data_IF_134994700977
#
_entry.id   IF_134994700977
#
_cell.length_a   1.000
_cell.length_b   1.000
_cell.length_c   1.000
_cell.angle_alpha   90.00
_cell.angle_beta   90.00
_cell.angle_gamma   90.00
#
_symmetry.space_group_name_H-M   'P 1'
#
loop_
_entity.id
_entity.type
_entity.pdbx_description
1 polymer ?
#
# COMPACT_ATOMS: atom_id res chain seq x y z
N UNK A 1 31.57 -1.75 -6.76
CA UNK A 1 31.48 -2.28 -5.53
C UNK A 1 31.49 -1.86 -3.75
N UNK A 2 33.13 -1.70 -4.03
CA UNK A 2 33.95 -1.38 -2.91
C UNK A 2 33.66 0.13 -2.64
N UNK A 3 33.75 1.16 -3.86
CA UNK A 3 33.41 2.06 -3.90
C UNK A 3 32.29 3.21 -3.06
N UNK A 4 31.71 2.30 -3.80
CA UNK A 4 29.58 2.88 -3.37
C UNK A 4 29.49 2.24 -2.00
N UNK A 5 30.26 1.11 -1.24
CA UNK A 5 30.34 0.71 -0.08
C UNK A 5 30.81 2.22 0.47
N UNK A 6 32.53 2.48 0.48
CA UNK A 6 32.75 3.99 1.38
C UNK A 6 31.91 4.78 0.88
N UNK A 7 31.51 5.06 -0.35
CA UNK A 7 30.47 6.40 -0.31
C UNK A 7 29.08 6.14 0.91
N UNK A 8 28.55 5.26 0.19
CA UNK A 8 27.66 4.66 1.53
C UNK A 8 27.47 4.85 2.63
N UNK A 9 28.67 4.64 3.25
CA UNK A 9 29.54 4.53 4.73
C UNK A 9 30.09 5.96 5.26
N UNK A 10 30.67 6.76 4.31
CA UNK A 10 30.75 7.89 4.80
C UNK A 10 29.82 9.01 5.06
N UNK A 11 28.67 9.04 4.04
CA UNK A 11 27.34 9.37 4.25
C UNK A 11 26.37 9.14 5.31
N UNK A 12 26.69 7.56 5.17
CA UNK A 12 25.87 7.21 6.32
C UNK A 12 26.62 7.27 7.83
N UNK A 13 28.05 7.52 8.15
CA UNK A 13 28.41 7.55 9.15
C UNK A 13 28.43 8.67 9.91
N UNK A 14 28.06 8.81 11.39
CA UNK A 14 27.52 9.75 12.03
C UNK A 14 25.88 10.15 11.94
N UNK A 15 25.16 9.74 11.30
CA UNK A 15 23.28 9.90 11.46
C UNK A 15 22.96 9.17 12.48
N UNK A 16 22.08 9.85 13.13
CA UNK A 16 21.24 9.74 14.41
C UNK A 16 19.79 9.04 13.76
N UNK A 17 18.93 8.66 14.59
CA UNK A 17 17.45 8.12 14.33
C UNK A 17 16.22 9.54 14.29
N UNK A 18 16.97 10.70 15.19
CA UNK A 18 16.70 11.79 15.21
C UNK A 18 16.51 12.85 13.80
N UNK A 19 17.44 12.47 13.15
CA UNK A 19 17.84 12.72 11.89
C UNK A 19 16.88 12.70 10.74
N UNK A 20 16.06 11.62 10.93
CA UNK A 20 15.03 11.39 9.92
C UNK A 20 13.94 12.16 10.20
N UNK A 21 13.97 13.15 10.94
CA UNK A 21 12.35 14.15 11.46
C UNK A 21 13.19 15.71 11.95
N UNK A 22 14.32 15.85 11.04
CA UNK A 22 14.67 17.01 10.78
C UNK A 22 14.09 17.72 9.43
N UNK A 23 13.74 18.89 8.98
CA UNK A 23 13.18 19.36 7.55
C UNK A 23 13.61 18.97 6.64
N UNK A 24 14.81 18.70 6.35
CA UNK A 24 15.56 17.82 5.52
C UNK A 24 14.41 16.47 4.65
N UNK A 25 14.21 15.47 5.95
CA UNK A 25 13.73 14.32 6.04
C UNK A 25 12.83 14.38 5.94
N UNK A 26 11.74 14.57 6.85
CA UNK A 26 10.82 14.47 7.48
C UNK A 26 9.41 14.56 6.57
N UNK A 27 9.41 14.77 5.31
CA UNK A 27 8.48 14.77 4.49
C UNK A 27 8.84 13.79 3.53
N UNK A 28 10.20 12.83 3.51
CA UNK A 28 10.64 11.59 2.81
C UNK A 28 10.11 10.70 3.70
N UNK A 29 10.29 10.91 4.97
CA UNK A 29 9.93 9.81 5.76
C UNK A 29 8.20 9.85 5.99
N UNK A 30 7.69 10.83 6.47
CA UNK A 30 6.27 11.09 6.19
C UNK A 30 5.78 10.03 4.70
N UNK A 31 6.11 10.33 3.93
CA UNK A 31 5.91 9.34 2.57
C UNK A 31 6.02 8.16 2.79
N UNK A 32 7.51 7.71 3.19
CA UNK A 32 7.68 6.42 3.22
C UNK A 32 6.46 5.54 4.64
N UNK A 33 6.43 6.29 5.67
CA UNK A 33 5.29 5.53 7.00
C UNK A 33 4.12 5.51 5.78
N UNK A 34 3.58 6.39 5.29
CA UNK A 34 2.55 6.53 4.69
C UNK A 34 1.78 5.20 3.55
N UNK A 35 2.79 5.48 2.65
CA UNK A 35 2.84 4.24 2.02
C UNK A 35 2.97 3.06 2.79
N UNK A 36 3.68 2.46 3.76
CA UNK A 36 3.49 1.05 4.37
C UNK A 36 2.22 1.52 4.92
N UNK A 37 1.59 2.82 5.58
CA UNK A 37 0.47 2.79 6.37
C UNK A 37 -0.86 2.10 5.14
N UNK A 38 -0.38 3.21 4.31
CA UNK A 38 -1.30 2.34 2.68
C UNK A 38 -1.75 0.73 2.90
N UNK A 39 -0.69 0.58 2.93
CA UNK A 39 -0.43 -1.07 2.13
C UNK A 39 -1.36 -1.99 3.43
N UNK A 40 -0.65 -1.71 4.72
CA UNK A 40 -1.77 -2.41 5.83
C UNK A 40 -2.97 -1.92 5.69
N UNK A 41 -3.45 -1.01 5.90
CA UNK A 41 -4.88 -0.59 6.13
C UNK A 41 -5.67 -0.91 4.80
N UNK A 42 -5.45 -1.03 3.57
CA UNK A 42 -6.27 -1.19 2.51
C UNK A 42 -6.30 -2.67 2.49
N UNK A 43 -7.89 -2.58 3.14
CA UNK A 43 -8.42 -4.18 2.86
C UNK A 43 -8.44 -5.28 4.47
N UNK A 44 -7.94 -4.52 5.48
CA UNK A 44 -7.28 -5.33 6.56
C UNK A 44 -7.98 -6.21 6.90
N UNK A 45 -9.17 -6.38 7.09
CA UNK A 45 -10.61 -6.78 7.40
C UNK A 45 -10.28 -7.97 6.73
N UNK A 46 -10.55 -8.38 5.19
CA UNK A 46 -10.39 -9.17 4.60
C UNK A 46 -9.41 -10.08 4.33
N UNK A 47 -8.53 -9.49 4.14
CA UNK A 47 -6.88 -9.84 4.17
C UNK A 47 -6.49 -11.33 5.12
N UNK A 48 -6.82 -10.50 6.37
CA UNK A 48 -6.42 -11.65 7.56
C UNK A 48 -7.21 -13.03 7.83
N UNK A 49 -8.49 -13.21 7.56
CA UNK A 49 -9.24 -14.22 7.86
C UNK A 49 -9.99 -14.75 6.39
N UNK A 50 -9.48 -15.12 5.15
CA UNK A 50 -9.81 -14.80 3.90
C UNK A 50 -11.26 -16.74 4.10
N UNK A 51 -10.80 -17.79 4.48
CA UNK A 51 -11.75 -18.76 4.62
C UNK A 51 -13.29 -18.77 5.67
N UNK A 52 -12.51 -17.55 6.81
CA UNK A 52 -13.37 -17.44 7.60
C UNK A 52 -14.92 -16.36 6.74
N UNK A 53 -14.38 -15.43 5.87
CA UNK A 53 -15.14 -14.28 5.19
C UNK A 53 -15.62 -15.43 4.31
N UNK A 54 -15.11 -15.85 3.84
CA UNK A 54 -16.04 -17.07 2.63
C UNK A 54 -17.07 -18.02 3.32
N UNK A 55 -16.60 -18.28 4.07
CA UNK A 55 -17.96 -19.07 5.20
C UNK A 55 -19.05 -18.37 5.56
N UNK A 56 -18.79 -16.96 6.23
CA UNK A 56 -19.88 -16.24 6.20
C UNK A 56 -20.51 -15.89 4.99
N UNK A 57 -19.73 -15.65 3.86
CA UNK A 57 -20.74 -15.62 2.54
C UNK A 57 -21.54 -17.03 2.33
N UNK A 58 -21.48 -18.04 2.90
CA UNK A 58 -22.24 -19.22 2.64
C UNK A 58 -22.08 -20.12 2.43
N UNK A 59 -19.80 -20.01 1.80
CA UNK A 59 -19.03 -21.09 1.15
C UNK A 59 -18.98 -22.38 2.39
N UNK A 60 -19.38 -23.54 2.13
CA UNK A 60 -18.89 -24.98 2.99
C UNK A 60 -17.54 -24.58 3.34
N UNK A 61 -16.70 -24.74 4.39
CA UNK A 61 -15.83 -24.61 5.08
C UNK A 61 -14.77 -25.33 3.72
N UNK A 62 -14.95 -26.68 3.08
CA UNK A 62 -13.91 -27.27 1.79
C UNK A 62 -13.66 -26.53 0.94
N UNK A 63 -14.86 -25.74 0.16
CA UNK A 63 -14.77 -24.70 -0.64
C UNK A 63 -13.83 -23.47 -0.55
N UNK A 64 -14.18 -22.62 0.83
CA UNK A 64 -13.80 -21.87 1.62
C UNK A 64 -12.15 -21.74 1.54
N UNK A 65 -11.66 -22.81 1.76
CA UNK A 65 -10.63 -23.09 1.39
C UNK A 65 -9.78 -22.92 -0.03
N UNK A 66 -10.20 -23.99 -0.60
CA UNK A 66 -9.98 -23.92 -1.94
C UNK A 66 -9.84 -22.96 -2.57
N UNK A 67 -11.30 -21.68 -2.08
CA UNK A 67 -11.06 -20.11 -2.80
C UNK A 67 -9.68 -19.70 -2.72
N UNK A 68 -9.63 -19.62 -1.11
CA UNK A 68 -8.28 -19.25 -0.68
C UNK A 68 -6.95 -19.64 -1.22
N UNK A 69 -6.64 -21.04 -1.08
CA UNK A 69 -5.28 -21.50 -1.89
C UNK A 69 -5.51 -20.83 -3.65
N UNK A 70 -6.38 -20.79 -4.26
CA UNK A 70 -7.07 -20.15 -5.26
C UNK A 70 -6.29 -18.78 -5.66
N UNK A 71 -7.07 -17.97 -4.70
CA UNK A 71 -6.47 -16.67 -4.62
C UNK A 71 -5.06 -16.82 -4.00
N UNK A 72 -4.06 -16.97 -3.42
CA UNK A 72 -2.70 -17.23 -3.47
C UNK A 72 -2.19 -17.59 -4.67
N UNK A 73 -2.59 -18.34 -5.59
CA UNK A 73 -2.12 -18.65 -7.44
C UNK A 73 -2.04 -17.35 -7.84
N UNK A 74 -3.64 -17.05 -8.06
CA UNK A 74 -3.98 -15.79 -8.51
C UNK A 74 -2.61 -14.42 -8.06
N UNK A 75 -3.05 -14.75 -6.62
CA UNK A 75 -1.70 -13.48 -6.48
C UNK A 75 -0.17 -13.34 -6.67
N UNK A 76 0.02 -14.67 -7.22
CA UNK A 76 1.23 -14.63 -7.50
C UNK A 76 1.62 -14.08 -9.08
N UNK A 77 0.41 -14.82 -10.23
CA UNK A 77 0.40 -14.74 -11.11
C UNK A 77 0.38 -12.72 -11.41
N UNK A 78 -0.27 -12.50 -11.03
CA UNK A 78 -0.39 -10.95 -10.77
C UNK A 78 0.22 -9.97 -10.09
N UNK A 79 1.47 -10.82 -9.58
CA UNK A 79 2.49 -10.35 -8.87
C UNK A 79 3.48 -10.13 -10.01
N UNK A 80 3.77 -11.17 -10.80
CA UNK A 80 4.57 -11.21 -12.20
C UNK A 80 4.01 -10.27 -13.14
N UNK A 81 2.82 -10.19 -12.99
CA UNK A 81 2.27 -9.46 -14.12
C UNK A 81 2.72 -7.51 -13.91
N UNK A 82 2.52 -7.27 -12.29
CA UNK A 82 2.85 -5.62 -12.36
C UNK A 82 3.99 -5.46 -12.52
N UNK A 83 5.58 -6.26 -12.23
CA UNK A 83 6.48 -5.94 -12.72
C UNK A 83 6.79 -5.32 -14.25
N UNK A 84 6.21 -6.26 -15.24
CA UNK A 84 6.04 -5.52 -16.18
C UNK A 84 5.40 -3.77 -16.84
N UNK A 85 3.82 -3.81 -15.34
CA UNK A 85 2.71 -3.29 -15.74
C UNK A 85 3.69 -1.53 -14.89
N UNK A 86 4.44 -1.61 -13.98
CA UNK A 86 5.40 -1.03 -12.93
C UNK A 86 6.16 -0.31 -13.75
N UNK A 87 6.93 -0.94 -14.80
CA UNK A 87 7.88 -0.09 -16.12
C UNK A 87 6.93 0.87 -16.81
N UNK A 88 6.19 0.72 -17.30
CA UNK A 88 5.25 1.30 -17.93
C UNK A 88 4.22 2.28 -17.57
N UNK A 89 3.87 2.39 -16.25
CA UNK A 89 2.74 3.32 -16.22
C UNK A 89 3.90 4.30 -14.36
N UNK A 90 2.86 5.56 -14.41
CA UNK A 90 3.65 6.26 -13.51
C UNK A 90 3.57 5.66 -12.37
N UNK A 91 4.03 5.96 -10.99
CA UNK A 91 4.21 5.16 -9.94
C UNK A 91 2.86 5.68 -8.88
N UNK A 92 3.01 6.90 -8.75
CA UNK A 92 1.79 7.37 -8.14
C UNK A 92 0.36 7.09 -8.91
N UNK A 93 0.13 7.15 -10.21
CA UNK A 93 -0.82 6.87 -11.14
C UNK A 93 -1.32 5.82 -10.66
N UNK A 94 -0.22 4.95 -10.84
CA UNK A 94 -0.17 3.49 -10.65
C UNK A 94 -0.85 2.66 -9.31
N UNK A 95 -0.62 3.48 -8.31
CA UNK A 95 -1.06 3.23 -6.67
C UNK A 95 -2.63 4.06 -6.52
N UNK A 96 -2.26 5.18 -6.99
CA UNK A 96 -4.02 5.64 -6.92
C UNK A 96 -5.20 4.87 -7.70
N UNK A 97 -5.01 4.27 -9.13
CA UNK A 97 -5.72 3.82 -9.75
C UNK A 97 -6.16 2.33 -8.88
N UNK A 98 -5.67 1.56 -8.61
CA UNK A 98 -5.14 0.60 -7.72
C UNK A 98 -6.02 0.78 -6.66
N UNK A 99 -5.84 1.65 -5.91
CA UNK A 99 -6.68 2.69 -4.59
C UNK A 99 -8.24 2.73 -4.75
N UNK A 100 -8.68 3.47 -6.22
CA UNK A 100 -9.83 3.43 -6.97
C UNK A 100 -10.37 2.40 -6.55
N UNK A 101 -10.25 1.81 -7.65
CA UNK A 101 -10.51 -0.03 -8.18
C UNK A 101 -10.85 -0.81 -6.93
N UNK A 102 -9.75 -0.75 -5.80
CA UNK A 102 -9.95 -1.55 -4.65
C UNK A 102 -11.18 -0.64 -3.68
N UNK A 103 -11.42 0.49 -3.59
CA UNK A 103 -12.33 1.13 -2.83
C UNK A 103 -13.50 0.61 -3.20
N UNK A 104 -14.20 1.12 -4.89
CA UNK A 104 -14.87 0.71 -5.63
C UNK A 104 -15.14 -1.33 -5.26
N UNK A 105 -14.93 -2.28 -5.36
CA UNK A 105 -14.82 -3.41 -5.07
C UNK A 105 -15.34 -3.72 -3.85
N UNK A 106 -14.59 -3.16 -2.92
CA UNK A 106 -14.89 -3.13 -0.92
C UNK A 106 -16.19 -2.84 -1.05
N UNK A 107 -16.67 -1.74 -1.70
CA UNK A 107 -17.77 -1.02 -1.57
C UNK A 107 -19.12 -1.79 -1.98
N UNK A 108 -18.88 -2.25 -3.25
CA UNK A 108 -19.44 -3.58 -3.51
C UNK A 108 -19.68 -4.55 -2.99
N UNK A 109 -18.83 -5.41 -2.43
CA UNK A 109 -18.64 -6.68 -1.30
C UNK A 109 -19.52 -6.02 -0.46
N UNK A 110 -19.39 -5.06 0.65
CA UNK A 110 -19.85 -4.17 1.74
C UNK A 110 -21.76 -4.55 1.20
N UNK A 111 -21.97 -3.98 0.41
CA UNK A 111 -23.66 -3.42 -0.40
C UNK A 111 -24.55 -4.86 -0.72
N UNK A 112 -23.46 -6.24 -1.20
CA UNK A 112 -23.82 -7.19 -1.11
C UNK A 112 -24.10 -7.63 -0.02
N UNK A 113 -23.38 -7.38 0.44
CA UNK A 113 -23.51 -8.28 2.23
C UNK A 113 -24.52 -8.00 3.39
N UNK A 114 -25.01 -6.58 1.98
CA UNK A 114 -26.37 -5.96 3.27
C UNK A 114 -27.64 -6.73 2.79
N UNK A 115 -27.49 -7.29 1.86
CA UNK A 115 -28.79 -7.89 0.96
C UNK A 115 -28.84 -9.60 1.50
N UNK A 116 -30.14 -10.03 1.58
CA UNK A 116 -30.70 -11.46 1.70
C UNK A 116 -29.52 -12.32 1.41
N UNK A 117 -29.03 -12.90 2.24
CA UNK A 117 -27.76 -14.01 1.96
C UNK A 117 -28.59 -14.92 1.25
N UNK A 118 -27.77 -15.55 0.11
CA UNK A 118 -28.39 -16.99 -0.61
C UNK A 118 -26.77 -17.27 -1.22
N UNK A 119 -27.04 -18.51 -1.80
CA UNK A 119 -25.94 -18.94 -2.08
C UNK A 119 -25.00 -18.70 -3.30
N UNK A 120 -25.82 -17.84 -4.08
CA UNK A 120 -25.64 -17.28 -5.48
C UNK A 120 -25.10 -16.26 -5.21
N UNK A 121 -25.27 -15.22 -4.07
CA UNK A 121 -24.39 -14.20 -3.43
C UNK A 121 -23.26 -14.82 -2.62
N UNK A 122 -23.42 -15.24 -2.04
CA UNK A 122 -21.92 -15.60 -1.33
C UNK A 122 -21.04 -16.35 -2.33
N UNK A 123 -21.09 -16.69 -3.47
CA UNK A 123 -20.53 -17.23 -4.59
C UNK A 123 -19.73 -15.73 -5.57
N UNK A 124 -20.63 -14.85 -5.57
CA UNK A 124 -20.20 -13.32 -6.18
C UNK A 124 -19.38 -12.79 -5.00
N UNK A 125 -19.64 -12.70 -3.68
CA UNK A 125 -19.03 -11.64 -2.65
C UNK A 125 -17.54 -12.58 -3.16
N UNK A 126 -16.85 -14.15 -3.15
CA UNK A 126 -16.35 -14.42 -3.19
C UNK A 126 -15.13 -13.84 -4.17
N UNK A 127 -15.83 -14.07 -5.17
CA UNK A 127 -15.15 -13.74 -6.30
C UNK A 127 -14.47 -12.37 -6.84
N UNK A 128 -15.61 -11.36 -6.30
CA UNK A 128 -15.20 -10.11 -5.76
C UNK A 128 -14.05 -9.86 -4.94
N UNK A 129 -13.91 -10.21 -3.80
CA UNK A 129 -12.55 -10.70 -2.82
C UNK A 129 -11.72 -10.67 -3.23
N UNK A 130 -11.91 -12.11 -4.69
CA UNK A 130 -10.78 -12.90 -5.04
C UNK A 130 -10.53 -11.95 -6.07
N UNK A 131 -11.01 -11.22 -7.08
CA UNK A 131 -10.32 -9.99 -7.36
C UNK A 131 -9.76 -8.89 -7.02
N UNK A 132 -10.07 -8.09 -6.02
CA UNK A 132 -10.24 -7.64 -5.31
C UNK A 132 -8.30 -7.88 -4.82
N UNK A 133 -8.14 -8.88 -4.28
CA UNK A 133 -6.61 -9.44 -3.85
C UNK A 133 -5.91 -9.70 -4.78
N UNK A 134 -6.33 -9.94 -6.25
CA UNK A 134 -5.32 -9.88 -7.50
C UNK A 134 -5.03 -8.35 -8.26
N UNK A 135 -6.13 -7.21 -7.63
CA UNK A 135 -5.94 -6.04 -8.37
C UNK A 135 -4.89 -5.42 -7.08
N UNK A 136 -4.83 -5.65 -5.61
CA UNK A 136 -3.57 -5.38 -4.71
C UNK A 136 -2.40 -5.82 -5.02
N UNK A 137 -2.43 -6.94 -5.45
CA UNK A 137 -1.26 -7.91 -6.12
C UNK A 137 -0.72 -7.39 -6.85
N UNK A 138 -1.50 -6.97 -8.27
CA UNK A 138 -0.77 -6.00 -9.39
C UNK A 138 -0.59 -4.16 -9.26
N UNK A 139 -1.20 -3.58 -7.98
CA UNK A 139 -1.11 -2.42 -7.90
C UNK A 139 -0.13 -2.02 -6.47
N UNK A 140 -1.05 -1.25 -5.67
CA UNK A 140 -0.75 -1.47 -4.28
C UNK A 140 0.39 -1.80 -3.47
N UNK A 141 0.63 -3.08 -3.47
CA UNK A 141 1.83 -3.69 -2.68
C UNK A 141 3.15 -3.63 -3.50
N UNK A 142 3.31 -3.65 -4.98
CA UNK A 142 4.64 -3.70 -5.46
C UNK A 142 4.57 -2.31 -5.44
N UNK A 143 3.87 -1.35 -6.13
CA UNK A 143 3.83 0.23 -6.20
C UNK A 143 4.41 1.21 -4.53
N UNK A 144 4.23 0.72 -3.64
CA UNK A 144 4.47 0.82 -2.39
C UNK A 144 6.29 0.89 -2.10
N UNK A 145 6.58 -0.66 -2.71
CA UNK A 145 8.10 -0.94 -2.54
C UNK A 145 8.83 -0.05 -3.38
N UNK A 146 8.17 0.03 -4.76
CA UNK A 146 8.99 1.08 -5.38
C UNK A 146 9.02 2.82 -4.89
N UNK A 147 8.05 3.36 -4.66
CA UNK A 147 8.17 4.30 -4.07
C UNK A 147 8.63 4.85 -2.48
N UNK A 148 8.85 3.75 -1.84
CA UNK A 148 9.65 3.61 -0.44
C UNK A 148 11.19 3.58 -0.97
N UNK A 149 11.77 3.09 -2.24
CA UNK A 149 13.17 2.49 -2.55
C UNK A 149 13.34 3.99 -3.63
N UNK A 150 12.79 4.17 -3.84
CA UNK A 150 12.71 6.22 -4.75
C UNK A 150 12.91 7.07 -3.87
N UNK A 151 12.10 7.09 -2.86
CA UNK A 151 11.90 8.63 -1.74
C UNK A 151 12.66 8.76 -0.83
N UNK A 152 13.58 7.19 -0.39
CA UNK A 152 14.25 7.18 0.71
C UNK A 152 15.34 7.97 0.43
N UNK A 153 15.88 8.85 1.32
CA UNK A 153 17.63 9.57 0.94
C UNK A 153 18.31 8.51 1.47
N UNK A 154 19.67 8.26 0.64
CA UNK A 154 20.50 7.18 1.01
C UNK A 154 20.94 7.35 1.91
N UNK A 155 21.37 8.61 3.33
CA UNK A 155 21.90 8.74 4.48
C UNK A 155 21.24 8.23 5.35
N UNK A 156 19.62 7.92 4.96
CA UNK A 156 18.87 7.44 6.41
C UNK A 156 17.89 6.73 5.82
N UNK A 157 18.02 5.86 5.14
CA UNK A 157 16.87 4.91 3.89
C UNK A 157 16.76 3.88 5.05
N UNK A 158 18.08 3.01 5.72
CA UNK A 158 17.68 2.19 6.50
C UNK A 158 17.03 2.53 7.26
N UNK A 159 16.71 3.29 8.24
CA UNK A 159 16.36 3.60 9.42
C UNK A 159 14.87 4.15 9.35
N UNK A 160 14.89 4.97 8.28
CA UNK A 160 13.44 5.53 7.89
C UNK A 160 12.50 3.87 6.84
N UNK A 161 13.30 3.48 6.83
CA UNK A 161 12.34 1.79 5.85
C UNK A 161 11.97 1.06 7.26
N UNK A 162 13.47 0.90 8.12
CA UNK A 162 12.57 0.26 9.52
C UNK A 162 11.64 1.09 10.10
N UNK A 163 11.54 2.20 10.55
CA UNK A 163 10.48 2.67 11.34
C UNK A 163 9.38 2.71 10.69
N UNK A 164 9.22 2.66 9.74
CA UNK A 164 7.60 2.82 8.41
C UNK A 164 7.39 0.75 8.66
N UNK A 165 8.14 0.24 8.88
CA UNK A 165 7.63 -1.86 8.56
C UNK A 165 7.68 -1.57 10.33
N UNK A 166 8.37 -0.91 11.17
CA UNK A 166 7.76 -1.09 12.56
C UNK A 166 6.15 -0.12 12.49
N UNK A 167 5.77 0.62 11.80
CA UNK A 167 4.56 1.21 11.48
C UNK A 167 3.74 0.11 11.03
N UNK A 168 4.22 -0.63 9.72
CA UNK A 168 2.71 -1.53 9.19
C UNK A 168 2.44 -2.85 10.21
N UNK A 169 3.39 -3.46 11.18
CA UNK A 169 3.78 -4.46 12.04
C UNK A 169 2.14 -3.92 12.77
N UNK A 170 2.32 -2.63 13.82
CA UNK A 170 1.37 -2.09 14.68
C UNK A 170 0.15 -2.02 13.54
N UNK A 171 -0.26 -2.19 13.26
CA UNK A 171 -1.13 -1.61 12.18
C UNK A 171 -1.52 -2.89 11.99
N UNK A 172 -0.86 -3.96 11.48
CA UNK A 172 -1.28 -5.09 11.52
C UNK A 172 -1.73 -6.17 12.92
N UNK A 173 -1.09 -5.36 13.83
CA UNK A 173 -1.47 -6.23 15.41
C UNK A 173 -2.57 -5.64 15.50
N UNK A 174 -3.14 -3.94 15.61
CA UNK A 174 -4.00 -3.62 15.50
C UNK A 174 -5.57 -3.91 14.60
N UNK A 175 -4.86 -4.32 13.62
CA UNK A 175 -6.26 -4.98 12.63
C UNK A 175 -6.41 -6.35 12.96
N UNK A 176 -5.54 -7.24 13.53
CA UNK A 176 -5.61 -8.70 13.78
C UNK A 176 -6.43 -8.76 15.37
N UNK A 177 -6.36 -7.89 16.14
CA UNK A 177 -7.57 -7.41 17.05
C UNK A 177 -8.75 -7.03 16.76
N UNK A 178 -8.88 -6.38 15.93
CA UNK A 178 -10.08 -5.82 15.59
C UNK A 178 -10.87 -6.52 14.64
N UNK A 179 -10.14 -7.30 13.88
CA UNK A 179 -11.23 -8.28 12.78
C UNK A 179 -11.59 -9.18 13.13
N UNK A 180 -11.30 -9.98 14.54
CA UNK A 180 -12.20 -10.96 14.97
C UNK A 180 -13.67 -10.29 15.82
N UNK A 181 -13.37 -9.34 16.57
CA UNK A 181 -14.62 -8.48 16.81
C UNK A 181 -15.66 -8.31 16.30
N UNK A 182 -15.22 -7.75 14.71
CA UNK A 182 -16.02 -7.20 13.88
C UNK A 182 -16.72 -8.45 13.11
N UNK A 183 -16.01 -9.42 12.99
CA UNK A 183 -16.44 -10.55 11.93
C UNK A 183 -17.57 -11.84 12.94
N UNK A 184 -16.93 -11.71 14.42
CA UNK A 184 -17.45 -12.66 15.14
C UNK A 184 -19.14 -12.85 15.30
N UNK A 185 -19.87 -13.47 15.54
CA UNK A 185 -21.39 -13.65 15.51
C UNK A 185 -21.88 -13.28 16.53
N UNK A 186 -21.32 -13.77 18.09
CA UNK A 186 -21.66 -13.41 19.16
C UNK A 186 -21.16 -11.63 19.76
N UNK A 187 -20.19 -11.15 18.85
CA UNK A 187 -19.87 -9.81 18.83
C UNK A 187 -20.77 -8.64 17.97
N UNK A 188 -20.05 -8.13 17.07
CA UNK A 188 -21.13 -6.68 16.40
C UNK A 188 -21.58 -7.80 15.09
N UNK A 189 -21.15 -8.59 14.23
CA UNK A 189 -21.48 -9.45 13.44
C UNK A 189 -21.94 -8.73 12.66
N UNK A 190 -20.68 -7.96 11.89
CA UNK A 190 -20.91 -7.15 10.75
C UNK A 190 -20.70 -7.60 9.28
N UNK A 191 -20.60 -9.38 9.68
CA UNK A 191 -20.07 -10.00 8.08
C UNK A 191 -19.49 -9.54 7.05
N UNK A 192 -19.67 -9.66 6.27
CA UNK A 192 -19.37 -8.72 5.04
C UNK A 192 -19.58 -7.21 4.70
N UNK A 193 -20.58 -6.77 6.03
CA UNK A 193 -20.85 -5.08 6.24
C UNK A 193 -19.40 -4.28 6.72
N UNK A 194 -18.19 -5.50 7.27
CA UNK A 194 -16.99 -5.01 7.72
C UNK A 194 -16.14 -4.24 6.88
N UNK A 195 -16.56 -4.51 5.04
CA UNK A 195 -15.89 -4.33 3.98
C UNK A 195 -15.97 -2.67 4.02
N UNK A 196 -16.86 -2.59 4.71
CA UNK A 196 -17.30 -0.62 4.51
C UNK A 196 -16.47 0.07 5.36
N UNK A 197 -15.69 -0.49 6.19
CA UNK A 197 -14.53 0.85 6.86
C UNK A 197 -12.98 0.27 6.48
N UNK A 198 -13.20 -0.62 5.86
CA UNK A 198 -11.95 -0.58 5.08
C UNK A 198 -12.15 0.17 3.79
N UNK A 199 -13.34 0.24 2.87
CA UNK A 199 -13.39 0.82 1.98
C UNK A 199 -13.23 2.46 1.85
N UNK A 200 -14.04 2.90 3.69
CA UNK A 200 -13.92 4.31 3.58
C UNK A 200 -12.27 5.32 4.57
N UNK A 201 -11.47 3.88 4.74
CA UNK A 201 -10.56 4.47 5.17
C UNK A 201 -9.59 3.98 3.69
N UNK A 202 -9.37 3.54 2.53
CA UNK A 202 -8.83 3.26 1.03
C UNK A 202 -9.17 4.51 1.02
N UNK A 203 -9.74 5.30 0.87
CA UNK A 203 -10.84 6.94 -0.01
C UNK A 203 -10.15 7.93 0.71
N UNK A 204 -10.29 7.69 2.25
CA UNK A 204 -9.47 8.95 2.56
C UNK A 204 -7.05 8.42 2.25
N UNK A 205 -6.94 7.16 2.72
CA UNK A 205 -5.93 7.41 2.10
C UNK A 205 -5.18 7.62 1.07
N UNK A 206 -6.33 7.09 -0.41
CA UNK A 206 -6.59 7.49 -1.35
C UNK A 206 -6.04 9.41 -1.75
N UNK A 207 -6.69 10.28 -0.71
CA UNK A 207 -6.74 11.67 -1.10
C UNK A 207 -5.29 12.10 -0.16
N UNK A 208 -4.67 11.60 0.89
CA UNK A 208 -3.12 11.67 1.29
C UNK A 208 -1.89 11.30 0.08
N UNK A 209 -2.37 10.01 -0.44
CA UNK A 209 -1.54 9.89 -1.97
C UNK A 209 -1.40 10.61 -2.82
N UNK A 210 -2.79 11.12 -3.26
CA UNK A 210 -3.33 12.42 -3.78
C UNK A 210 -1.98 13.67 -3.99
N UNK A 211 -2.20 14.31 -2.31
CA UNK A 211 -1.36 15.14 -2.64
C UNK A 211 -0.04 15.44 -1.70
N UNK A 212 0.48 13.74 -1.31
CA UNK A 212 1.91 13.70 -0.61
C UNK A 212 2.76 12.93 -1.42
N UNK A 213 2.07 11.70 -1.91
CA UNK A 213 3.00 10.85 -2.86
C UNK A 213 3.63 11.86 -4.25
N UNK A 214 4.97 11.58 -4.33
CA UNK A 214 5.43 12.47 -5.44
C UNK A 214 5.55 11.70 -6.79
N UNK A 215 5.28 11.70 -7.91
CA UNK A 215 6.14 10.61 -9.33
C UNK A 215 7.45 11.24 -9.17
N UNK A 216 8.04 9.68 -9.00
CA UNK A 216 9.47 9.80 -8.75
C UNK A 216 10.08 8.70 -10.34
N UNK A 217 8.90 8.58 -11.41
CA UNK A 217 9.39 7.61 -12.65
C UNK A 217 9.80 8.83 -13.22
N UNK A 218 11.41 8.17 -13.97
CA UNK A 218 12.36 8.87 -14.86
C UNK A 218 13.43 9.55 -14.45
N UNK A 219 13.41 10.00 -13.16
CA UNK A 219 14.28 10.62 -12.23
C UNK A 219 15.46 10.06 -11.60
N UNK A 220 16.84 10.90 -11.82
CA UNK A 220 18.32 9.90 -10.83
C UNK A 220 17.55 10.43 -9.21
N UNK A 221 18.45 9.31 -8.39
CA UNK A 221 18.26 9.58 -7.06
C UNK A 221 18.84 11.10 -6.72
N UNK A 222 19.74 11.85 -7.31
CA UNK A 222 20.79 13.14 -6.93
C UNK A 222 19.62 14.26 -7.67
N UNK A 223 18.94 13.78 -8.45
CA UNK A 223 17.76 14.82 -8.93
C UNK A 223 16.54 14.86 -8.16
N UNK A 224 16.21 13.59 -7.36
CA UNK A 224 15.22 13.71 -6.57
C UNK A 224 15.63 14.04 -5.34
N UNK A 225 17.09 13.52 -4.73
CA UNK A 225 18.00 14.55 -3.46
C UNK A 225 17.67 15.76 -3.86
N UNK A 226 17.87 16.60 -4.28
CA UNK A 226 17.40 18.31 -5.15
C UNK A 226 16.27 18.61 -4.98
N UNK A 227 15.44 18.18 -5.71
CA UNK A 227 13.58 18.13 -5.64
C UNK A 227 13.63 18.24 -4.18
N UNK A 228 13.53 17.48 -3.38
CA UNK A 228 12.81 17.41 -1.75
C UNK A 228 13.85 18.29 -1.28
N UNK A 229 15.46 18.65 -1.51
CA UNK A 229 15.87 19.83 -0.71
C UNK A 229 15.11 20.87 -0.62
N UNK A 230 14.68 21.74 -1.79
CA UNK A 230 14.25 22.59 -2.52
C UNK A 230 12.43 22.64 -1.83
N UNK A 231 12.44 21.35 -1.54
CA UNK A 231 10.74 21.37 -1.04
C UNK A 231 9.57 21.15 -1.88
N UNK A 232 9.70 21.12 -3.17
CA UNK A 232 9.17 21.19 -4.34
C UNK A 232 8.06 20.34 -4.12
N UNK A 233 7.07 20.98 -4.31
CA UNK A 233 5.55 20.02 -3.85
C UNK A 233 5.28 18.96 -4.72
N UNK A 234 4.28 18.03 -3.84
CA UNK A 234 4.38 16.51 -4.71
C UNK A 234 3.61 16.78 -6.34
N UNK A 235 3.09 17.24 -6.36
CA UNK A 235 2.16 17.53 -7.63
C UNK A 235 3.04 18.37 -8.81
N UNK A 236 4.22 18.68 -8.43
CA UNK A 236 4.80 19.30 -9.59
C UNK A 236 5.97 18.22 -9.78
N UNK A 237 6.60 17.38 -9.10
CA UNK A 237 7.36 16.76 -9.67
C UNK A 237 7.27 16.31 -11.04
N UNK A 238 6.61 16.01 -11.40
CA UNK A 238 6.08 15.84 -13.27
C UNK A 238 6.62 16.72 -14.08
N UNK A 239 6.46 18.24 -13.27
CA UNK A 239 6.43 19.21 -14.46
C UNK A 239 7.98 19.98 -14.18
N UNK A 240 8.64 19.61 -12.87
CA UNK A 240 9.60 20.22 -12.73
C UNK A 240 10.79 19.97 -13.72
N UNK A 241 11.54 20.95 -14.50
CA UNK A 241 12.62 20.93 -15.48
C UNK A 241 13.71 20.57 -14.82
N UNK A 242 14.56 19.43 -14.50
CA UNK A 242 15.55 20.03 -14.09
C UNK A 242 16.88 20.46 -14.38
N UNK A 243 17.41 21.55 -14.06
CA UNK A 243 18.62 22.11 -14.30
C UNK A 243 20.07 22.11 -13.86
N UNK A 244 20.99 21.02 -13.98
CA UNK A 244 21.89 21.24 -13.72
C UNK A 244 22.56 22.01 -12.83
N UNK A 245 22.94 23.57 -13.41
CA UNK A 245 23.63 24.47 -13.35
C UNK A 245 22.70 25.56 -12.19
N UNK A 246 21.26 25.41 -12.42
CA UNK A 246 20.70 26.18 -11.35
C UNK A 246 20.85 25.69 -10.02
N UNK A 247 20.65 24.43 -10.44
CA UNK A 247 20.17 23.23 -9.03
C UNK A 247 21.05 22.82 -8.14
N UNK A 248 22.10 22.64 -8.52
CA UNK A 248 23.45 22.36 -8.06
C UNK A 248 23.79 23.76 -6.49
N UNK A 249 23.67 24.65 -7.31
CA UNK A 249 24.48 25.57 -6.24
C UNK A 249 23.37 26.31 -5.13
#
# INVERSE_FOLDING_TARGET
MIRTVEVEREITSGTRFVDMFKRKHIRRTEVVIGCWAVQSMTGWVVTSYFAYFYEQAGLPSVKAFDVEVGQGGLGFICACCAFWLSKRLARRTHMMVGMVTMTTLMLLIGILSCLKQNNGLGYAESVLAMVWWGVFQLTVAPATYEIIGETSALSVRQKTIGVGRIVYNILGIVSSLITPVMLNPSARNWKGKSAFLPALLNFFLNFWVFFRVPECKGRTYEELDVMFARGVPARQFKSYEFDLYADVE
#
